data_IF_169650543521
#
_entry.id   IF_169650543521
#
_cell.length_a   1.000
_cell.length_b   1.000
_cell.length_c   1.000
_cell.angle_alpha   90.00
_cell.angle_beta   90.00
_cell.angle_gamma   90.00
#
_symmetry.space_group_name_H-M   'P 1'
#
loop_
_entity.id
_entity.type
_entity.pdbx_description
1 polymer ?
#
# COMPACT_ATOMS: atom_id res chain seq x y z
N UNK A 1 17.98 14.97 -12.01
CA UNK A 1 16.90 15.26 -10.65
C UNK A 1 15.35 15.56 -11.35
N UNK A 2 14.75 14.86 -10.57
CA UNK A 2 13.04 15.11 -11.06
C UNK A 2 12.36 15.82 -10.39
N UNK A 3 12.05 16.85 -11.22
CA UNK A 3 10.46 18.02 -10.36
C UNK A 3 9.95 16.94 -9.58
N UNK A 4 9.73 17.70 -8.35
CA UNK A 4 8.97 17.43 -7.34
C UNK A 4 7.80 17.61 -7.58
N UNK A 5 6.74 16.47 -8.05
CA UNK A 5 5.53 16.37 -8.43
C UNK A 5 4.43 16.54 -7.15
N UNK A 6 3.00 16.99 -7.35
CA UNK A 6 2.55 17.27 -7.13
C UNK A 6 1.51 16.02 -6.22
N UNK A 7 2.05 14.77 -5.32
CA UNK A 7 1.52 13.55 -4.90
C UNK A 7 -0.05 13.79 -4.41
N UNK A 8 -0.31 13.13 -5.43
CA UNK A 8 -2.25 12.83 -5.16
C UNK A 8 -2.42 11.33 -4.78
N UNK A 9 -1.62 10.42 -4.99
CA UNK A 9 -2.14 8.99 -4.62
C UNK A 9 -0.80 8.16 -4.58
N UNK A 10 -0.54 7.44 -3.54
CA UNK A 10 0.89 7.09 -3.73
C UNK A 10 0.06 5.51 -3.35
N UNK A 11 0.70 4.48 -3.93
CA UNK A 11 0.19 3.13 -3.79
C UNK A 11 1.24 1.88 -4.19
N UNK A 12 1.15 0.75 -3.95
CA UNK A 12 1.92 -0.28 -3.99
C UNK A 12 1.27 -1.40 -4.69
N UNK A 13 2.07 -2.07 -5.70
CA UNK A 13 0.96 -3.23 -6.37
C UNK A 13 1.70 -4.64 -5.96
N UNK A 14 0.85 -5.63 -5.81
CA UNK A 14 1.75 -6.91 -4.94
C UNK A 14 2.25 -7.86 -6.38
N UNK A 15 2.86 -8.56 -6.36
CA UNK A 15 2.52 -10.30 -7.96
C UNK A 15 2.96 -11.12 -6.83
N UNK A 16 3.05 -12.08 -7.09
CA UNK A 16 3.36 -13.33 -6.68
C UNK A 16 4.63 -13.89 -7.46
N UNK A 17 5.40 -14.74 -6.98
CA UNK A 17 6.65 -15.80 -7.88
C UNK A 17 6.06 -15.91 -9.91
N UNK A 18 4.97 -15.67 -9.77
CA UNK A 18 4.53 -16.15 -11.05
C UNK A 18 4.09 -14.91 -11.77
N UNK A 19 4.12 -13.70 -11.23
CA UNK A 19 3.33 -12.34 -11.67
C UNK A 19 2.46 -12.05 -11.86
N UNK A 20 1.63 -12.91 -10.74
CA UNK A 20 -0.40 -12.95 -10.68
C UNK A 20 -0.54 -11.85 -9.53
N UNK A 21 -0.80 -10.82 -10.52
CA UNK A 21 -1.67 -9.72 -9.08
C UNK A 21 -2.32 -10.23 -7.85
N UNK A 22 -1.78 -9.95 -6.96
CA UNK A 22 -2.51 -10.11 -5.51
C UNK A 22 -3.34 -8.57 -5.28
N UNK A 23 -2.79 -7.84 -5.49
CA UNK A 23 -3.45 -6.65 -5.22
C UNK A 23 -2.57 -5.65 -5.17
N UNK A 24 -3.30 -3.96 -4.27
CA UNK A 24 -3.20 -2.65 -4.45
C UNK A 24 -3.12 -2.70 -2.78
N UNK A 25 -2.05 -1.59 -2.59
CA UNK A 25 -2.26 -0.90 -1.08
C UNK A 25 -2.13 0.29 -1.58
N UNK A 26 -2.48 1.53 -0.94
CA UNK A 26 -2.33 2.90 -0.19
C UNK A 26 -1.25 3.03 0.46
N UNK A 27 -0.27 3.48 -0.13
CA UNK A 27 0.85 3.74 0.78
C UNK A 27 1.07 5.37 1.45
N UNK A 28 1.36 5.20 2.10
CA UNK A 28 1.14 6.61 3.41
C UNK A 28 2.59 6.79 4.15
N UNK A 29 3.21 8.24 3.44
CA UNK A 29 4.62 8.37 3.63
C UNK A 29 4.30 9.92 4.12
N UNK A 30 5.96 9.97 5.06
CA UNK A 30 6.00 11.22 5.64
C UNK A 30 6.16 12.42 4.70
N UNK A 31 6.06 13.38 4.95
CA UNK A 31 6.37 14.67 4.33
C UNK A 31 8.11 14.28 3.68
N UNK A 32 9.22 13.49 4.03
CA UNK A 32 10.06 13.14 3.42
C UNK A 32 9.88 11.84 2.57
N UNK A 33 9.36 11.39 2.23
CA UNK A 33 8.69 10.18 1.37
C UNK A 33 9.24 8.97 1.98
N UNK A 34 9.00 8.98 3.60
CA UNK A 34 9.55 7.75 4.62
C UNK A 34 8.38 6.90 4.29
N UNK A 35 7.62 5.56 4.07
CA UNK A 35 6.92 4.84 4.58
C UNK A 35 6.57 5.25 6.00
N UNK A 36 5.38 5.04 6.14
CA UNK A 36 5.11 5.22 7.68
C UNK A 36 4.18 3.51 7.74
N UNK A 37 3.12 3.66 6.72
CA UNK A 37 1.90 2.87 6.79
C UNK A 37 1.28 2.77 5.54
N UNK A 38 0.87 1.42 5.37
CA UNK A 38 0.13 1.08 4.51
C UNK A 38 -1.74 0.48 3.97
N UNK A 39 -2.62 0.59 3.60
CA UNK A 39 -4.05 0.57 3.90
C UNK A 39 -4.30 -0.41 3.07
N UNK A 40 -4.87 -1.41 3.31
CA UNK A 40 -5.84 -2.17 2.29
C UNK A 40 -7.33 -1.94 2.20
N UNK A 41 -7.79 -1.51 1.43
CA UNK A 41 -9.40 -1.23 0.82
C UNK A 41 -9.87 -2.09 -0.03
N UNK A 42 -11.32 -2.03 -0.24
CA UNK A 42 -11.86 -2.49 -1.07
C UNK A 42 -11.05 -2.05 -2.18
N UNK A 43 -11.70 -0.80 -2.70
CA UNK A 43 -10.43 0.19 -3.93
C UNK A 43 -9.76 1.26 -3.16
N UNK A 44 -8.16 0.96 -3.94
CA UNK A 44 -7.54 1.27 -3.49
C UNK A 44 -7.45 3.32 -3.63
N UNK A 45 -8.09 3.63 -3.92
CA UNK A 45 -8.48 4.73 -4.09
C UNK A 45 -9.45 5.57 -2.85
N UNK A 46 -9.45 4.43 -1.55
CA UNK A 46 -10.40 5.11 -0.04
C UNK A 46 -10.07 6.31 0.47
N UNK A 47 -11.39 6.97 0.38
CA UNK A 47 -10.89 8.15 0.88
C UNK A 47 -10.48 9.19 0.01
N UNK A 48 -10.51 8.93 -1.09
CA UNK A 48 -10.11 10.16 -2.36
C UNK A 48 -11.30 11.05 -2.99
N UNK A 49 -10.63 11.87 -3.67
CA UNK A 49 -12.22 12.45 -4.15
C UNK A 49 -12.31 11.86 -5.51
N UNK A 50 -13.57 11.92 -6.17
CA UNK A 50 -14.34 11.64 -7.16
C UNK A 50 -13.37 11.70 -8.54
N UNK A 51 -13.06 12.71 -8.96
CA UNK A 51 -11.86 12.85 -9.72
C UNK A 51 -10.83 11.62 -9.84
N UNK A 52 -10.27 11.78 -8.95
CA UNK A 52 -9.41 10.34 -8.51
C UNK A 52 -9.76 8.96 -8.80
N UNK A 53 -10.93 8.87 -8.22
CA UNK A 53 -11.65 7.39 -8.24
C UNK A 53 -12.04 7.19 -9.99
N UNK A 54 -12.54 8.06 -10.36
CA UNK A 54 -12.76 8.26 -12.14
C UNK A 54 -11.59 8.45 -12.40
N UNK A 55 -10.43 8.61 -12.39
CA UNK A 55 -9.36 8.12 -13.30
C UNK A 55 -8.55 7.10 -13.27
N UNK A 56 -8.61 6.47 -11.81
CA UNK A 56 -7.97 5.12 -11.44
C UNK A 56 -9.17 4.02 -12.18
N UNK A 57 -10.52 3.90 -12.09
CA UNK A 57 -11.15 2.91 -12.15
C UNK A 57 -12.00 3.49 -13.93
N UNK A 58 -11.23 4.19 -14.75
CA UNK A 58 -11.94 4.57 -16.02
C UNK A 58 -12.24 4.02 -16.92
N UNK A 59 -13.49 3.73 -17.81
CA UNK A 59 -13.61 2.67 -18.51
C UNK A 59 -13.05 1.70 -19.21
N UNK A 60 -11.60 2.53 -19.76
CA UNK A 60 -10.90 1.79 -20.41
C UNK A 60 -9.96 0.92 -19.28
N UNK A 61 -9.81 1.55 -17.96
CA UNK A 61 -9.13 0.44 -16.73
C UNK A 61 -7.88 0.88 -17.03
N UNK A 62 -7.17 1.84 -18.04
CA UNK A 62 -5.86 2.12 -18.49
C UNK A 62 -4.75 2.08 -16.77
N UNK A 63 -5.02 2.46 -15.80
CA UNK A 63 -4.01 2.11 -14.85
C UNK A 63 -3.96 0.54 -14.13
N UNK A 64 -5.22 -0.41 -14.05
CA UNK A 64 -5.32 -1.18 -14.07
C UNK A 64 -4.83 -2.55 -14.55
N UNK A 65 -5.29 -2.15 -16.40
CA UNK A 65 -4.68 -3.26 -17.28
C UNK A 65 -2.96 -2.68 -17.53
N UNK A 66 -2.74 -1.72 -17.03
CA UNK A 66 -1.25 -1.53 -17.08
C UNK A 66 -0.46 -2.80 -16.34
N UNK A 67 -0.92 -2.65 -14.88
CA UNK A 67 -0.19 -3.89 -13.87
C UNK A 67 -0.64 -5.35 -13.89
N UNK A 68 -1.99 -5.18 -14.66
CA UNK A 68 -2.80 -6.80 -15.36
C UNK A 68 -2.08 -7.29 -15.71
N UNK A 69 -1.62 -6.78 -17.10
CA UNK A 69 -1.13 -7.33 -18.72
C UNK A 69 0.22 -6.71 -18.99
N UNK A 70 0.32 -5.19 -18.58
CA UNK A 70 1.49 -4.73 -19.23
C UNK A 70 2.68 -4.75 -18.87
N UNK A 71 2.54 -4.51 -17.40
CA UNK A 71 3.48 -4.83 -16.56
C UNK A 71 4.27 -6.33 -16.49
N UNK A 72 4.13 -7.03 -16.22
CA UNK A 72 4.37 -8.16 -16.28
C UNK A 72 4.63 -9.09 -17.34
N UNK A 73 4.34 -8.58 -18.72
CA UNK A 73 5.30 -8.56 -19.62
C UNK A 73 6.22 -7.98 -20.03
N UNK A 74 6.34 -7.15 -19.68
CA UNK A 74 7.63 -6.22 -19.63
C UNK A 74 8.99 -6.59 -18.70
N UNK A 75 8.35 -7.22 -17.08
CA UNK A 75 9.28 -7.14 -16.60
C UNK A 75 9.98 -8.45 -16.71
N UNK A 76 9.14 -9.65 -17.13
CA UNK A 76 9.31 -11.31 -17.17
C UNK A 76 10.84 -11.02 -18.11
N UNK A 77 10.90 -10.86 -19.01
CA UNK A 77 12.22 -11.25 -19.15
C UNK A 77 13.52 -10.54 -18.52
N UNK A 78 13.44 -9.04 -18.35
CA UNK A 78 14.22 -9.00 -17.00
C UNK A 78 14.59 -9.98 -15.58
N UNK A 79 13.81 -10.07 -15.06
CA UNK A 79 13.19 -11.50 -13.75
C UNK A 79 14.15 -12.62 -14.37
N UNK A 80 13.83 -13.50 -15.22
CA UNK A 80 14.03 -14.67 -16.23
C UNK A 80 16.13 -13.90 -16.09
N UNK A 81 16.27 -13.40 -16.66
CA UNK A 81 17.83 -12.97 -17.31
C UNK A 81 18.79 -12.91 -16.00
N UNK A 82 18.27 -12.60 -14.99
CA UNK A 82 18.70 -12.32 -12.97
C UNK A 82 18.23 -13.20 -12.43
N UNK A 83 17.62 -14.34 -12.95
CA UNK A 83 17.03 -15.87 -11.95
C UNK A 83 15.93 -15.41 -11.15
N UNK A 84 15.69 -14.30 -11.35
CA UNK A 84 14.98 -14.03 -9.94
C UNK A 84 13.27 -15.10 -9.68
N UNK A 85 13.19 -15.81 -8.82
CA UNK A 85 12.07 -16.24 -8.52
C UNK A 85 11.10 -16.19 -7.53
N UNK A 86 11.07 -14.81 -7.09
CA UNK A 86 10.30 -14.33 -5.66
C UNK A 86 9.63 -13.50 -6.16
N UNK A 87 8.72 -13.03 -4.71
CA UNK A 87 7.59 -12.28 -4.57
C UNK A 87 8.10 -10.76 -5.11
N UNK A 88 7.48 -10.04 -5.71
CA UNK A 88 7.11 -8.49 -6.40
C UNK A 88 6.51 -7.67 -6.16
N UNK A 89 7.28 -6.22 -5.40
CA UNK A 89 6.32 -4.97 -5.32
C UNK A 89 6.78 -3.92 -6.11
N UNK A 90 5.71 -3.40 -6.71
CA UNK A 90 5.72 -2.36 -7.18
C UNK A 90 5.16 -0.80 -6.90
N UNK A 91 5.92 -0.03 -6.45
CA UNK A 91 5.37 1.43 -6.07
C UNK A 91 5.39 2.19 -6.88
N UNK A 92 4.18 2.90 -6.91
CA UNK A 92 3.63 3.60 -8.23
C UNK A 92 2.82 5.08 -7.32
N UNK A 93 2.82 5.96 -8.32
CA UNK A 93 1.72 7.01 -7.98
C UNK A 93 0.91 7.52 -9.06
N UNK A 94 -0.11 8.19 -8.25
CA UNK A 94 -0.71 9.06 -9.31
C UNK A 94 -0.60 10.41 -8.72
N UNK A 95 -0.37 11.77 -9.24
CA UNK A 95 0.22 12.99 -9.33
C UNK A 95 0.25 14.11 -9.97
N UNK A 96 -0.44 15.47 -9.96
CA UNK A 96 -1.05 16.08 -10.99
C UNK A 96 0.27 16.50 -11.94
N UNK A 97 0.35 16.75 -13.50
CA UNK A 97 1.25 17.29 -13.73
C UNK A 97 1.33 18.81 -13.49
N UNK A 98 2.44 19.59 -14.50
CA UNK A 98 2.11 21.35 -14.68
C UNK A 98 0.97 22.11 -14.85
N UNK A 99 -0.04 21.46 -15.44
CA UNK A 99 -1.18 21.98 -16.12
C UNK A 99 -2.36 21.54 -14.95
N UNK A 100 -2.05 20.96 -13.60
CA UNK A 100 -2.91 20.37 -12.98
C UNK A 100 -3.54 19.11 -12.89
N UNK A 101 -3.31 18.82 -14.45
CA UNK A 101 -4.35 16.88 -14.67
C UNK A 101 -3.60 15.96 -13.88
N UNK A 102 -4.49 14.89 -13.86
CA UNK A 102 -3.60 13.86 -13.00
C UNK A 102 -2.90 12.80 -13.92
N UNK A 103 -1.72 12.53 -13.78
CA UNK A 103 -1.05 11.70 -14.64
C UNK A 103 -0.41 10.25 -13.39
N UNK A 104 -0.38 9.23 -14.31
CA UNK A 104 -0.02 8.09 -13.74
C UNK A 104 1.24 7.66 -13.98
N UNK A 105 2.33 7.37 -13.14
CA UNK A 105 3.46 7.01 -12.57
C UNK A 105 3.91 5.70 -12.42
N UNK A 106 3.71 5.10 -13.10
CA UNK A 106 3.16 3.58 -13.27
C UNK A 106 4.42 2.74 -12.26
N UNK A 107 5.79 3.23 -12.57
CA UNK A 107 6.78 2.73 -11.68
C UNK A 107 7.70 3.96 -11.44
N UNK A 108 7.60 3.75 -10.21
CA UNK A 108 8.63 4.49 -9.27
C UNK A 108 9.82 3.70 -8.62
N UNK A 109 9.41 2.60 -8.18
CA UNK A 109 10.58 1.62 -7.19
C UNK A 109 10.26 0.25 -7.60
N UNK A 110 11.19 -0.55 -7.70
CA UNK A 110 10.94 -2.14 -8.31
C UNK A 110 11.52 -2.86 -6.71
N UNK A 111 10.86 -3.16 -6.02
CA UNK A 111 10.91 -4.12 -5.11
C UNK A 111 10.94 -5.46 -5.05
N UNK A 112 12.03 -6.60 -5.13
CA UNK A 112 12.02 -8.01 -5.71
C UNK A 112 12.21 -8.19 -4.16
N UNK A 113 11.30 -8.26 -3.02
CA UNK A 113 11.08 -9.14 -2.49
C UNK A 113 9.81 -8.87 -1.87
N UNK A 114 9.78 -9.77 -0.43
CA UNK A 114 8.04 -9.28 0.18
C UNK A 114 8.40 -7.74 1.02
N UNK A 115 7.26 -6.95 0.67
CA UNK A 115 7.12 -6.02 0.89
C UNK A 115 5.93 -6.02 2.33
N UNK A 116 6.55 -4.65 3.05
CA UNK A 116 5.23 -4.02 3.81
C UNK A 116 3.73 -4.21 3.23
N UNK A 117 3.61 -3.85 1.93
CA UNK A 117 2.13 -3.63 1.56
C UNK A 117 1.96 -5.41 1.18
N UNK A 118 2.64 -6.12 0.87
CA UNK A 118 2.16 -7.87 0.84
C UNK A 118 1.59 -8.32 1.62
N UNK A 119 2.86 -8.05 3.18
CA UNK A 119 2.29 -8.93 4.58
C UNK A 119 0.98 -8.03 5.13
N UNK A 120 0.56 -6.50 3.99
CA UNK A 120 -0.47 -6.15 4.73
C UNK A 120 -1.45 -6.48 3.68
N UNK A 121 -1.76 -6.94 2.78
CA UNK A 121 -2.68 -8.09 1.90
C UNK A 121 -2.80 -9.27 2.35
N UNK A 122 -1.98 -9.55 3.19
CA UNK A 122 -1.91 -11.38 3.77
C UNK A 122 -2.82 -11.10 4.55
N UNK A 123 -2.27 -9.56 5.88
CA UNK A 123 -3.01 -9.90 7.03
C UNK A 123 -4.86 -9.71 6.32
N UNK A 124 -4.91 -8.72 5.73
CA UNK A 124 -6.09 -8.49 5.29
C UNK A 124 -7.22 -9.54 4.74
N UNK A 125 -6.94 -10.56 4.53
CA UNK A 125 -7.25 -12.41 3.99
C UNK A 125 -7.64 -12.80 5.42
N UNK A 126 -7.27 -12.22 6.12
CA UNK A 126 -7.57 -12.91 7.55
C UNK A 126 -8.25 -11.71 8.95
N UNK A 127 -8.80 -10.71 8.40
CA UNK A 127 -10.14 -10.14 9.04
C UNK A 127 -11.29 -10.28 8.50
N UNK A 128 -12.32 -9.44 8.90
CA UNK A 128 -13.89 -9.68 8.05
C UNK A 128 -13.53 -9.50 6.80
N UNK A 129 -13.94 -9.72 5.72
CA UNK A 129 -14.32 -8.97 4.58
C UNK A 129 -14.77 -7.87 4.49
N UNK A 130 -14.48 -6.73 3.96
CA UNK A 130 -15.40 -5.80 3.60
C UNK A 130 -14.55 -4.23 4.63
N UNK A 131 -13.87 -4.82 6.08
CA UNK A 131 -13.49 -3.99 7.09
C UNK A 131 -11.93 -3.64 6.11
N UNK A 132 -11.68 -2.51 6.36
CA UNK A 132 -10.64 -1.36 6.00
C UNK A 132 -9.26 -2.11 7.05
N UNK A 133 -7.90 -2.45 6.40
CA UNK A 133 -7.24 -2.75 7.16
C UNK A 133 -6.19 -1.53 7.14
N UNK A 134 -5.50 -0.80 7.89
CA UNK A 134 -4.25 -0.10 8.05
C UNK A 134 -2.70 -0.80 8.76
N UNK A 135 -2.00 -1.16 8.14
CA UNK A 135 -0.49 -1.27 8.25
C UNK A 135 0.10 -0.54 8.83
N UNK A 136 0.47 0.05 10.27
CA UNK A 136 1.27 0.54 10.49
C UNK A 136 2.62 0.27 11.20
N UNK A 137 3.83 0.45 11.36
CA UNK A 137 5.09 0.13 12.12
C UNK A 137 5.20 1.22 13.13
N UNK A 138 4.50 1.52 14.21
CA UNK A 138 5.08 2.09 15.41
C UNK A 138 6.72 1.59 15.74
N UNK A 139 7.16 3.05 15.91
CA UNK A 139 8.75 2.79 16.69
C UNK A 139 8.78 4.08 17.93
N UNK A 140 9.94 4.25 18.24
CA UNK A 140 9.96 5.45 19.86
C UNK A 140 9.67 6.50 19.17
N UNK A 141 9.70 7.00 17.55
CA UNK A 141 8.96 8.48 17.30
C UNK A 141 8.04 8.80 17.72
N UNK A 142 7.09 7.94 17.52
CA UNK A 142 5.65 7.86 18.00
C UNK A 142 4.90 7.98 19.53
N UNK A 143 6.30 7.86 20.64
CA UNK A 143 6.06 8.06 21.77
C UNK A 143 5.33 8.93 22.13
N UNK A 144 6.00 10.32 21.62
CA UNK A 144 4.94 11.49 22.03
C UNK A 144 3.72 11.47 21.50
N UNK A 145 3.43 11.03 19.86
CA UNK A 145 1.86 10.81 20.21
C UNK A 145 1.03 10.42 20.91
N UNK A 146 1.79 9.29 21.45
CA UNK A 146 0.75 8.04 22.23
C UNK A 146 1.02 8.39 23.87
N UNK A 147 1.73 9.98 24.16
CA UNK A 147 2.44 10.07 25.28
C UNK A 147 2.50 8.87 26.46
N UNK A 148 3.85 8.15 25.48
CA UNK A 148 4.38 6.97 26.51
C UNK A 148 6.31 7.23 26.07
N UNK A 149 6.53 6.44 27.04
CA UNK A 149 8.13 6.25 27.36
C UNK A 149 9.07 5.04 27.12
N UNK A 150 8.01 4.44 26.57
CA UNK A 150 8.83 2.75 26.39
C UNK A 150 7.55 1.82 25.53
N UNK A 151 8.18 1.11 24.51
CA UNK A 151 7.66 0.35 23.37
C UNK A 151 6.46 -0.59 24.50
N UNK A 152 6.55 -0.75 25.57
CA UNK A 152 5.96 -1.77 26.34
C UNK A 152 4.80 -0.94 26.76
N UNK A 153 5.19 0.30 27.17
CA UNK A 153 3.76 1.59 27.35
C UNK A 153 2.76 1.39 26.00
N UNK A 154 3.19 1.51 24.99
CA UNK A 154 3.08 1.65 23.57
C UNK A 154 1.86 0.48 23.45
N UNK A 155 2.63 -0.92 23.67
CA UNK A 155 1.65 -1.97 23.11
C UNK A 155 0.64 -1.72 24.46
N UNK A 156 0.81 -1.50 25.52
CA UNK A 156 -0.27 -1.48 26.58
C UNK A 156 -1.32 -0.19 26.36
N UNK A 157 -1.31 0.50 25.77
CA UNK A 157 -2.06 1.58 24.71
C UNK A 157 -2.89 0.99 24.08
N UNK A 158 -1.91 0.67 22.63
CA UNK A 158 -2.51 0.15 21.65
C UNK A 158 -4.04 -1.32 22.01
N UNK A 159 -3.56 -1.82 23.41
CA UNK A 159 -4.29 -2.81 23.83
C UNK A 159 -5.76 -3.22 24.38
N UNK A 160 -5.57 -1.63 24.70
CA UNK A 160 -6.62 -0.44 25.85
C UNK A 160 -7.51 -0.15 24.89
N UNK A 161 -7.15 0.01 23.62
CA UNK A 161 -8.11 1.02 22.90
C UNK A 161 -7.95 2.54 22.27
N UNK A 162 -7.02 2.89 22.90
CA UNK A 162 -6.75 4.46 22.99
C UNK A 162 -6.23 4.90 20.92
N UNK A 163 -5.77 3.39 20.41
CA UNK A 163 -5.18 3.78 19.88
C UNK A 163 -5.99 2.53 18.10
N UNK A 164 -5.64 2.22 17.44
CA UNK A 164 -6.13 1.18 16.15
C UNK A 164 -5.98 -0.11 17.03
N UNK A 165 -7.23 -1.14 17.26
CA UNK A 165 -6.69 -2.38 17.93
C UNK A 165 -6.56 -3.48 16.67
N UNK A 166 -5.55 -4.31 17.15
CA UNK A 166 -6.00 -6.22 16.84
C UNK A 166 -7.28 -6.49 17.98
N UNK A 167 -8.69 -6.64 17.16
CA UNK A 167 -9.66 -7.11 17.37
C UNK A 167 -9.87 -8.76 17.58
N UNK A 168 -9.73 -9.44 18.67
CA UNK A 168 -10.23 -10.66 18.40
C UNK A 168 -11.86 -11.25 18.19
N UNK A 169 -11.84 -11.52 16.96
CA UNK A 169 -13.31 -11.88 16.47
C UNK A 169 -13.91 -13.32 17.09
N UNK A 170 -15.10 -13.70 17.16
CA UNK A 170 -16.17 -14.80 17.53
C UNK A 170 -14.91 -16.60 17.32
N UNK A 171 -14.21 -16.55 15.75
CA UNK A 171 -13.87 -17.23 15.07
C UNK A 171 -12.22 -17.27 15.74
N UNK A 172 -11.46 -16.35 16.42
CA UNK A 172 -10.29 -16.49 16.13
C UNK A 172 -9.64 -16.24 15.55
N UNK A 173 -10.21 -14.97 14.54
CA UNK A 173 -9.40 -14.27 12.95
C UNK A 173 -9.20 -12.92 14.48
N UNK A 174 -8.23 -12.09 13.59
CA UNK A 174 -7.89 -10.96 14.38
C UNK A 174 -7.71 -9.89 13.80
N UNK A 175 -8.45 -8.38 13.91
CA UNK A 175 -8.62 -7.28 12.99
C UNK A 175 -8.00 -6.57 13.22
N UNK A 176 -7.15 -5.29 12.36
CA UNK A 176 -7.02 -4.24 13.35
C UNK A 176 -7.77 -3.24 12.63
N UNK A 177 -8.22 -2.77 13.88
CA UNK A 177 -8.75 -1.50 13.28
C UNK A 177 -8.10 0.23 13.36
#
# INVERSE_FOLDING_TARGET
VEPRRERVLDFSVQYDQELRLLGYTQLHNDAKGRFQACSVHRAVTAGANESLMRYFYSEDRHVERFYEETFPKLIRPHLERLGYKGPLGVDAMIARDEAGELKHYPVIEINPRYTMGRVALELARQVVKGVPLRFEILSRRDFDHYEVSSLVELAAVIERGAAPRLETYQNGRRCLK
#
